data_IF_688915076034
#
_entry.id   IF_688915076034
#
_cell.length_a   1.000
_cell.length_b   1.000
_cell.length_c   1.000
_cell.angle_alpha   90.00
_cell.angle_beta   90.00
_cell.angle_gamma   90.00
#
_symmetry.space_group_name_H-M   'P 1'
#
loop_
_entity.id
_entity.type
_entity.pdbx_description
1 polymer ?
#
# COMPACT_ATOMS: atom_id res chain seq x y z
N UNK A 1 -3.80 -7.86 -22.67
CA UNK A 1 -2.44 -7.55 -23.17
C UNK A 1 -1.40 -8.44 -22.39
N UNK A 2 -1.31 -7.92 -20.99
CA UNK A 2 0.02 -8.56 -20.30
C UNK A 2 -0.16 -10.09 -20.13
N UNK A 3 -1.83 -10.92 -19.97
CA UNK A 3 -1.80 -11.67 -19.29
C UNK A 3 -2.19 -12.92 -20.72
N UNK A 4 -2.42 -12.41 -21.74
CA UNK A 4 -1.97 -12.81 -23.44
C UNK A 4 -0.74 -13.29 -23.40
N UNK A 5 0.39 -12.23 -23.08
CA UNK A 5 2.04 -12.31 -22.75
C UNK A 5 2.51 -13.30 -22.00
N UNK A 6 1.80 -14.03 -20.61
CA UNK A 6 2.65 -14.22 -19.57
C UNK A 6 2.04 -15.64 -20.41
N UNK A 7 0.78 -16.07 -21.09
CA UNK A 7 0.35 -17.37 -21.94
C UNK A 7 0.70 -17.63 -22.58
N UNK A 8 1.50 -17.04 -23.96
CA UNK A 8 2.37 -16.99 -24.55
C UNK A 8 3.85 -17.90 -24.64
N UNK A 9 4.23 -16.83 -23.34
CA UNK A 9 5.80 -17.23 -22.89
C UNK A 9 5.42 -18.36 -21.73
N UNK A 10 4.10 -19.12 -21.17
CA UNK A 10 3.78 -20.34 -20.56
C UNK A 10 4.19 -21.21 -21.36
N UNK A 11 3.09 -21.12 -22.51
CA UNK A 11 3.25 -22.33 -23.92
C UNK A 11 4.05 -22.23 -24.84
N UNK A 12 4.93 -21.37 -24.92
CA UNK A 12 6.42 -21.42 -25.82
C UNK A 12 7.02 -22.41 -24.80
N UNK A 13 7.14 -21.79 -23.50
CA UNK A 13 7.88 -22.89 -22.46
C UNK A 13 7.73 -24.25 -22.47
N UNK A 14 6.18 -24.43 -22.17
CA UNK A 14 5.64 -25.80 -22.52
C UNK A 14 6.02 -26.59 -23.50
N UNK A 15 6.12 -25.70 -24.84
CA UNK A 15 6.30 -26.88 -26.13
C UNK A 15 7.73 -26.87 -26.74
N UNK A 16 8.31 -25.93 -25.66
CA UNK A 16 10.16 -26.74 -26.10
C UNK A 16 10.88 -27.39 -24.41
N UNK A 17 9.54 -27.80 -24.15
CA UNK A 17 10.09 -28.76 -22.56
C UNK A 17 11.64 -29.58 -22.89
N UNK A 18 12.56 -29.46 -21.99
CA UNK A 18 13.84 -29.98 -21.63
C UNK A 18 14.11 -30.10 -20.72
N UNK A 19 14.98 -31.20 -20.41
CA UNK A 19 15.30 -31.64 -18.17
C UNK A 19 16.48 -30.33 -18.05
N UNK A 20 16.51 -30.18 -19.06
CA UNK A 20 17.66 -27.93 -18.55
C UNK A 20 16.79 -27.35 -17.91
N UNK A 21 15.68 -27.44 -18.55
CA UNK A 21 14.47 -26.54 -17.85
C UNK A 21 13.21 -27.23 -16.81
N UNK A 22 13.42 -28.14 -16.73
CA UNK A 22 12.56 -28.91 -15.84
C UNK A 22 13.46 -28.28 -14.41
N UNK A 23 14.47 -29.11 -14.72
CA UNK A 23 15.16 -28.50 -13.92
C UNK A 23 15.18 -26.75 -13.18
N UNK A 24 15.49 -26.34 -14.04
CA UNK A 24 15.35 -24.68 -13.26
C UNK A 24 13.94 -24.42 -13.25
N UNK A 25 12.60 -24.86 -13.39
CA UNK A 25 11.39 -24.92 -12.94
C UNK A 25 11.42 -25.42 -11.65
N UNK A 26 12.12 -26.57 -10.94
CA UNK A 26 11.99 -26.99 -10.29
C UNK A 26 13.05 -25.77 -9.12
N UNK A 27 13.71 -25.16 -9.80
CA UNK A 27 14.86 -24.44 -8.24
C UNK A 27 14.17 -22.99 -8.23
N UNK A 28 13.52 -22.66 -9.08
CA UNK A 28 12.70 -21.05 -9.00
C UNK A 28 11.15 -21.25 -8.21
N UNK A 29 9.81 -22.06 -8.62
CA UNK A 29 8.79 -22.07 -8.85
C UNK A 29 8.55 -22.25 -7.20
N UNK A 30 8.96 -23.36 -6.75
CA UNK A 30 9.20 -23.76 -4.79
C UNK A 30 8.85 -23.04 -4.19
N UNK A 31 10.51 -22.06 -4.47
CA UNK A 31 10.54 -20.81 -3.75
C UNK A 31 9.79 -19.72 -4.04
N UNK A 32 9.24 -19.37 -4.99
CA UNK A 32 8.28 -18.01 -5.60
C UNK A 32 6.76 -18.75 -4.84
N UNK A 33 6.40 -20.08 -5.18
CA UNK A 33 5.20 -20.67 -4.34
C UNK A 33 5.33 -20.55 -2.72
N UNK A 34 6.42 -20.71 -2.17
CA UNK A 34 6.45 -20.68 -0.53
C UNK A 34 6.41 -18.87 -0.40
N UNK A 35 7.15 -18.03 -1.16
CA UNK A 35 6.97 -16.54 -0.54
C UNK A 35 5.45 -16.05 -1.04
N UNK A 36 4.35 -17.06 -1.84
CA UNK A 36 3.14 -16.47 -2.42
C UNK A 36 2.49 -16.76 -1.18
N UNK A 37 2.89 -18.20 -0.24
CA UNK A 37 2.24 -18.97 0.66
C UNK A 37 2.47 -18.12 2.06
N UNK A 38 3.42 -17.68 2.51
CA UNK A 38 4.31 -16.96 2.90
C UNK A 38 3.45 -15.39 3.29
N UNK A 39 3.43 -15.14 2.14
CA UNK A 39 2.64 -13.61 2.11
C UNK A 39 1.47 -13.57 2.12
N UNK A 40 0.37 -14.70 1.81
CA UNK A 40 -0.76 -14.94 1.71
C UNK A 40 -1.26 -15.20 3.13
N UNK A 41 -0.28 -15.57 4.21
CA UNK A 41 -0.83 -15.99 5.45
C UNK A 41 -0.52 -14.89 6.52
N UNK A 42 0.85 -13.82 5.90
CA UNK A 42 0.95 -12.59 6.41
C UNK A 42 -0.04 -11.37 6.06
N UNK A 43 -0.67 -11.70 5.42
CA UNK A 43 -1.77 -11.00 4.65
C UNK A 43 -3.17 -10.94 5.42
N UNK A 44 -3.09 -11.85 5.62
CA UNK A 44 -4.49 -12.31 6.60
C UNK A 44 -4.27 -11.95 8.39
N UNK A 45 -2.88 -12.87 8.43
CA UNK A 45 -2.36 -12.15 9.55
C UNK A 45 -2.54 -10.90 10.15
N UNK A 46 -2.06 -9.98 9.78
CA UNK A 46 -1.89 -8.73 9.37
C UNK A 46 -3.29 -7.90 9.47
N UNK A 47 -4.29 -8.16 8.27
CA UNK A 47 -5.63 -8.26 8.40
C UNK A 47 -6.20 -8.52 9.83
N UNK A 48 -6.22 -9.57 10.52
CA UNK A 48 -7.07 -10.11 11.37
C UNK A 48 -6.33 -9.53 12.54
N UNK A 49 -4.96 -9.40 12.64
CA UNK A 49 -4.54 -8.20 14.28
C UNK A 49 -5.02 -6.62 14.17
N UNK A 50 -5.25 -6.11 13.06
CA UNK A 50 -5.50 -4.69 12.82
C UNK A 50 -7.70 -4.53 12.45
N UNK A 51 -8.11 -6.23 12.64
CA UNK A 51 -9.10 -5.91 12.96
C UNK A 51 -9.97 -6.15 14.33
N UNK A 52 -8.45 -6.84 14.96
CA UNK A 52 -9.16 -7.45 16.67
C UNK A 52 -8.22 -6.14 17.65
N UNK A 53 -6.97 -5.79 17.39
CA UNK A 53 -6.21 -4.94 18.01
C UNK A 53 -5.99 -4.02 17.35
N UNK A 54 -6.64 -2.59 16.49
CA UNK A 54 -6.13 -2.07 15.91
C UNK A 54 -5.33 -0.57 16.60
N UNK A 55 -5.10 -0.37 17.81
CA UNK A 55 -4.36 0.56 18.54
C UNK A 55 -3.16 0.10 18.80
N UNK A 56 -2.83 -1.76 19.40
CA UNK A 56 -2.07 -1.70 19.69
C UNK A 56 -0.95 -2.36 18.60
N UNK A 57 -1.56 -2.50 16.95
CA UNK A 57 -0.76 -2.90 16.00
C UNK A 57 -0.54 -1.37 15.26
N UNK A 58 -1.43 -0.16 15.54
CA UNK A 58 -0.79 1.02 14.86
C UNK A 58 0.66 1.18 16.20
N UNK A 59 0.73 0.98 17.08
CA UNK A 59 1.82 1.26 18.05
C UNK A 59 2.82 0.32 17.66
N UNK A 60 2.76 -1.26 17.71
CA UNK A 60 3.64 -1.86 17.38
C UNK A 60 4.34 -1.92 15.66
N UNK A 61 3.61 -1.75 14.87
CA UNK A 61 3.71 -1.51 13.45
C UNK A 61 5.14 -1.33 13.01
N UNK A 62 5.25 -0.58 13.64
CA UNK A 62 6.55 0.73 12.98
C UNK A 62 7.90 0.27 13.96
N UNK A 63 7.78 -0.89 14.94
CA UNK A 63 8.92 -1.41 15.62
C UNK A 63 8.74 -2.66 14.91
N UNK A 64 8.16 -3.41 15.03
CA UNK A 64 7.75 -4.79 14.17
C UNK A 64 8.54 -4.80 12.96
N UNK A 65 7.98 -3.86 11.78
CA UNK A 65 8.73 -3.32 10.46
C UNK A 65 10.06 -3.34 11.10
N UNK A 66 11.09 -2.36 11.52
CA UNK A 66 11.91 -2.18 11.74
C UNK A 66 12.70 -3.41 11.91
N UNK A 67 12.40 -4.40 12.75
CA UNK A 67 12.99 -5.74 13.56
C UNK A 67 13.14 -6.40 12.14
N UNK A 68 12.21 -6.83 11.70
CA UNK A 68 11.78 -7.57 10.54
C UNK A 68 12.90 -7.05 9.40
N UNK A 69 12.82 -5.85 8.79
CA UNK A 69 13.58 -5.28 7.87
C UNK A 69 15.15 -5.94 8.11
N UNK A 70 15.64 -5.54 9.23
CA UNK A 70 17.01 -5.84 9.91
C UNK A 70 17.37 -7.54 10.08
N UNK A 71 16.55 -8.56 10.03
CA UNK A 71 16.42 -9.75 10.45
C UNK A 71 16.84 -10.28 8.96
N UNK A 72 16.21 -9.75 7.97
CA UNK A 72 16.28 -9.80 6.48
C UNK A 72 17.78 -9.28 6.00
N UNK A 73 18.07 -8.04 6.31
CA UNK A 73 19.15 -7.67 5.73
C UNK A 73 20.25 -8.14 6.42
N UNK A 74 20.06 -8.82 7.46
CA UNK A 74 21.44 -9.74 8.48
C UNK A 74 21.84 -11.30 7.57
N UNK A 75 19.82 -11.52 7.46
CA UNK A 75 20.22 -13.01 6.55
C UNK A 75 20.38 -12.88 5.33
N UNK A 76 20.49 -11.71 4.57
CA UNK A 76 21.87 -11.40 3.08
C UNK A 76 22.69 -11.55 3.36
N UNK A 77 23.25 -10.55 4.16
CA UNK A 77 24.72 -10.53 4.02
C UNK A 77 25.26 -11.33 4.86
N UNK A 78 24.76 -12.31 5.43
CA UNK A 78 25.35 -13.68 6.20
C UNK A 78 25.27 -14.84 4.94
N UNK A 79 25.05 -14.82 3.40
CA UNK A 79 25.30 -15.01 2.66
C UNK A 79 26.25 -15.21 1.84
N UNK A 80 27.39 -14.07 2.34
CA UNK A 80 28.54 -13.77 1.76
C UNK A 80 28.65 -14.06 -0.24
N UNK A 81 27.58 -13.75 -0.89
CA UNK A 81 27.34 -13.36 -1.92
C UNK A 81 27.53 -12.09 -2.46
N UNK A 82 28.55 -11.68 -3.04
CA UNK A 82 28.40 -9.91 -3.68
C UNK A 82 27.15 -9.31 -3.64
N UNK A 83 26.30 -10.22 -4.36
CA UNK A 83 24.77 -9.51 -4.87
C UNK A 83 23.86 -9.72 -4.09
N UNK A 84 24.07 -10.80 -2.97
CA UNK A 84 23.29 -10.38 -2.12
C UNK A 84 23.77 -9.57 -0.41
N UNK A 85 24.95 -9.45 -0.47
CA UNK A 85 25.79 -8.68 0.18
C UNK A 85 25.19 -7.49 0.04
N UNK A 86 25.59 -7.00 -1.45
CA UNK A 86 24.93 -5.65 -1.66
C UNK A 86 23.69 -4.89 -1.33
N UNK A 87 22.64 -5.81 -1.76
CA UNK A 87 21.55 -6.03 -1.35
C UNK A 87 21.33 -5.98 0.20
N UNK A 88 21.89 -6.60 1.10
CA UNK A 88 21.47 -6.80 2.40
C UNK A 88 21.92 -5.17 2.74
N UNK A 89 22.96 -4.92 2.71
CA UNK A 89 23.59 -3.56 2.89
C UNK A 89 22.57 -2.28 2.64
N UNK A 90 21.65 -2.23 1.58
CA UNK A 90 20.74 -1.35 1.24
C UNK A 90 19.72 -1.52 2.32
N UNK A 91 19.31 -2.88 2.52
CA UNK A 91 18.19 -2.99 2.96
C UNK A 91 18.54 -2.69 5.19
N UNK A 92 19.62 -2.93 4.86
CA UNK A 92 20.41 -2.59 6.81
C UNK A 92 20.48 -0.88 7.17
N UNK A 93 20.47 -0.70 6.10
CA UNK A 93 20.34 1.51 5.88
C UNK A 93 19.33 1.61 5.80
N UNK A 94 18.15 1.20 5.28
CA UNK A 94 16.51 1.19 5.20
C UNK A 94 16.17 1.11 6.99
N UNK A 95 16.81 -0.35 7.45
CA UNK A 95 16.25 -0.30 8.63
C UNK A 95 16.52 0.17 9.56
N UNK A 96 18.05 1.36 9.41
CA UNK A 96 18.26 2.42 10.46
C UNK A 96 17.01 3.79 10.25
N UNK A 97 17.04 3.99 8.82
CA UNK A 97 15.79 5.19 8.84
C UNK A 97 14.56 4.46 9.26
N UNK A 98 13.61 3.25 8.85
CA UNK A 98 12.78 2.84 9.85
C UNK A 98 12.85 3.08 11.04
N UNK A 99 13.87 3.04 11.69
CA UNK A 99 13.80 3.28 13.07
C UNK A 99 14.00 4.35 13.82
N UNK A 100 14.72 5.30 12.82
CA UNK A 100 14.78 6.91 12.85
C UNK A 100 13.48 7.92 12.89
N UNK A 101 12.68 7.06 11.38
CA UNK A 101 11.42 7.51 11.67
C UNK A 101 10.27 6.88 12.50
N UNK A 102 10.57 6.14 13.67
CA UNK A 102 9.98 5.23 14.77
C UNK A 102 9.52 6.18 15.71
N UNK A 103 11.18 6.61 16.25
CA UNK A 103 11.32 7.80 17.33
C UNK A 103 10.47 9.02 16.68
N UNK A 104 10.18 9.44 15.34
CA UNK A 104 10.19 10.61 14.79
C UNK A 104 8.45 10.61 15.58
N UNK A 105 8.11 9.37 14.89
CA UNK A 105 6.35 9.52 14.43
C UNK A 105 5.46 9.24 15.87
N UNK A 106 6.29 8.74 16.77
CA UNK A 106 5.58 8.89 18.25
C UNK A 106 4.92 9.69 18.80
N UNK A 107 5.34 10.81 18.52
CA UNK A 107 4.31 11.93 19.19
C UNK A 107 2.84 12.13 18.16
N UNK A 108 2.90 11.92 17.35
CA UNK A 108 1.91 11.84 16.03
C UNK A 108 0.88 10.40 16.40
N UNK A 109 1.56 9.65 17.08
CA UNK A 109 0.72 8.13 16.49
C UNK A 109 -0.44 8.13 17.64
N UNK A 110 -1.14 8.78 18.18
CA UNK A 110 -2.19 8.76 19.43
C UNK A 110 -3.22 8.92 18.75
N UNK A 111 -3.01 10.49 17.69
CA UNK A 111 -4.33 10.26 17.01
C UNK A 111 -4.74 9.14 16.08
N UNK A 112 -3.58 8.83 15.25
CA UNK A 112 -4.15 7.90 14.40
C UNK A 112 -4.35 6.67 14.56
N UNK A 113 -3.80 6.28 15.88
CA UNK A 113 -4.37 4.99 16.34
C UNK A 113 -5.52 5.13 16.94
N UNK A 114 -6.34 5.91 16.90
CA UNK A 114 -7.58 6.34 17.73
C UNK A 114 -8.56 6.79 16.79
N UNK A 115 -7.95 7.07 15.84
CA UNK A 115 -9.05 7.32 14.31
C UNK A 115 -8.79 6.24 13.51
N UNK A 116 -7.52 5.10 13.31
CA UNK A 116 -7.76 4.09 12.87
C UNK A 116 -8.26 3.09 13.77
N UNK A 117 -8.82 2.93 15.19
CA UNK A 117 -9.67 2.19 15.68
C UNK A 117 -11.19 2.60 15.67
N UNK A 118 -11.49 3.88 15.46
CA UNK A 118 -13.03 4.63 14.96
C UNK A 118 -13.35 3.97 13.87
N UNK A 119 -12.51 3.90 12.69
CA UNK A 119 -13.03 3.88 11.40
C UNK A 119 -12.84 1.99 10.93
N UNK A 120 -12.26 1.47 11.81
CA UNK A 120 -12.16 0.22 11.24
C UNK A 120 -13.25 -0.40 12.77
N UNK A 121 -13.48 -0.03 13.99
CA UNK A 121 -14.81 -0.37 14.97
C UNK A 121 -16.18 -0.38 13.33
N UNK A 122 -16.08 0.75 12.78
CA UNK A 122 -17.54 0.78 12.06
C UNK A 122 -17.43 -0.34 10.89
N UNK A 123 -16.00 -0.69 10.15
CA UNK A 123 -16.06 -1.66 9.10
C UNK A 123 -16.60 -2.87 9.71
N UNK A 124 -15.95 -3.04 10.75
CA UNK A 124 -17.16 -4.35 11.28
C UNK A 124 -18.38 -4.21 11.40
N UNK A 125 -18.64 -3.47 11.87
CA UNK A 125 -20.15 -3.58 11.95
C UNK A 125 -20.87 -4.01 10.54
N UNK A 126 -20.52 -3.50 9.45
CA UNK A 126 -20.55 -3.83 7.74
C UNK A 126 -20.24 -5.08 7.84
N UNK A 127 -21.18 -5.98 7.04
CA UNK A 127 -21.28 -7.48 7.26
C UNK A 127 -20.52 -7.25 5.79
N UNK A 128 -19.25 -8.44 5.75
CA UNK A 128 -18.85 -8.78 4.45
C UNK A 128 -17.59 -8.20 4.28
N UNK A 129 -17.38 -6.69 4.67
CA UNK A 129 -16.17 -6.05 4.54
C UNK A 129 -14.82 -6.58 3.82
N UNK A 130 -14.34 -7.91 5.69
CA UNK A 130 -13.01 -8.22 5.11
C UNK A 130 -13.54 -9.46 4.15
N UNK A 131 -14.79 -10.00 4.25
CA UNK A 131 -14.86 -10.93 2.88
C UNK A 131 -14.31 -10.39 1.55
N UNK A 132 -14.85 -9.47 1.18
CA UNK A 132 -13.96 -8.79 0.13
C UNK A 132 -12.45 -8.87 -0.19
N UNK A 133 -11.98 -8.34 0.62
CA UNK A 133 -10.40 -8.53 1.00
C UNK A 133 -9.88 -9.91 0.30
N UNK A 134 -10.13 -10.84 1.31
CA UNK A 134 -10.00 -12.20 1.27
C UNK A 134 -10.26 -12.65 -0.26
N UNK A 135 -11.10 -12.86 -0.65
CA UNK A 135 -11.79 -12.96 -2.12
C UNK A 135 -10.50 -12.57 -3.29
N UNK A 136 -10.52 -10.87 -3.17
CA UNK A 136 -9.08 -10.45 -4.16
C UNK A 136 -7.74 -10.66 -3.60
N UNK A 137 -7.39 -11.42 -2.58
CA UNK A 137 -6.55 -11.96 -1.77
C UNK A 137 -6.38 -13.44 -2.69
N UNK A 138 -7.00 -13.66 -2.50
CA UNK A 138 -7.00 -15.09 -3.30
C UNK A 138 -7.16 -15.21 -4.77
N UNK A 139 -7.67 -14.45 -5.30
CA UNK A 139 -7.60 -13.75 -6.58
C UNK A 139 -5.89 -13.53 -6.99
N UNK A 140 -5.42 -12.54 -6.15
CA UNK A 140 -3.89 -12.19 -6.26
C UNK A 140 -3.41 -13.22 -6.04
N UNK A 141 -3.22 -14.23 -5.09
CA UNK A 141 -2.19 -15.23 -4.82
C UNK A 141 -2.41 -16.19 -5.89
N UNK A 142 -3.74 -16.61 -6.82
CA UNK A 142 -3.25 -17.45 -7.68
C UNK A 142 -2.72 -16.83 -9.29
N UNK A 143 -3.04 -15.54 -9.52
CA UNK A 143 -2.66 -14.59 -10.26
C UNK A 143 -1.23 -14.81 -10.39
N UNK A 144 -0.77 -14.78 -9.20
CA UNK A 144 1.08 -14.41 -8.45
C UNK A 144 1.71 -16.07 -8.64
N UNK A 145 0.66 -16.66 -8.96
CA UNK A 145 1.14 -18.43 -9.05
C UNK A 145 1.42 -18.85 -10.83
N UNK A 146 -0.02 -17.69 -11.60
CA UNK A 146 0.55 -18.04 -12.71
C UNK A 146 1.63 -17.16 -13.18
N UNK A 147 1.65 -15.51 -12.68
CA UNK A 147 3.00 -15.20 -13.13
C UNK A 147 4.44 -15.68 -12.94
N UNK A 148 3.99 -16.46 -11.36
CA UNK A 148 5.42 -17.17 -11.01
C UNK A 148 6.21 -17.78 -12.50
N UNK A 149 5.02 -18.77 -12.98
CA UNK A 149 5.54 -19.39 -13.81
C UNK A 149 6.21 -18.81 -15.18
N UNK A 150 4.99 -17.71 -15.39
CA UNK A 150 5.88 -16.99 -16.34
C UNK A 150 7.52 -15.98 -16.32
N UNK A 151 7.62 -15.85 -15.30
CA UNK A 151 8.95 -15.62 -14.55
C UNK A 151 10.03 -16.02 -14.92
N UNK A 152 9.72 -17.56 -14.56
CA UNK A 152 10.93 -18.74 -14.95
C UNK A 152 10.92 -19.17 -16.57
N UNK A 153 9.73 -18.99 -17.23
CA UNK A 153 9.66 -18.81 -18.44
C UNK A 153 10.47 -18.00 -19.17
N UNK A 154 10.35 -16.82 -18.85
CA UNK A 154 10.93 -15.44 -19.21
C UNK A 154 12.62 -15.74 -19.08
N UNK A 155 13.18 -16.21 -18.22
CA UNK A 155 14.60 -16.22 -17.77
C UNK A 155 15.13 -17.66 -18.89
N UNK A 156 13.74 -18.14 -19.67
CA UNK A 156 15.22 -18.67 -20.43
C UNK A 156 15.29 -18.12 -22.03
N UNK A 157 14.73 -16.77 -22.08
CA UNK A 157 14.54 -15.90 -23.33
C UNK A 157 16.37 -15.04 -23.43
N UNK A 158 16.72 -15.07 -24.88
CA UNK A 158 17.64 -14.53 -24.92
C UNK A 158 17.89 -12.29 -24.05
N UNK A 159 16.90 -12.33 -24.23
CA UNK A 159 16.56 -10.80 -23.61
C UNK A 159 15.67 -10.55 -22.01
N UNK A 160 15.86 -12.14 -21.20
CA UNK A 160 15.71 -12.04 -19.93
C UNK A 160 15.79 -10.88 -18.95
N UNK A 161 16.38 -10.07 -19.16
CA UNK A 161 16.46 -8.95 -17.96
C UNK A 161 15.13 -7.96 -18.31
N UNK A 162 14.95 -7.86 -19.78
CA UNK A 162 14.21 -7.17 -19.69
C UNK A 162 12.96 -7.45 -19.97
N UNK A 163 12.42 -8.67 -20.41
CA UNK A 163 11.12 -9.41 -20.12
C UNK A 163 10.77 -9.75 -18.81
N UNK A 164 11.80 -9.70 -17.56
CA UNK A 164 11.68 -9.91 -16.15
C UNK A 164 11.34 -8.52 -15.56
N UNK A 165 11.98 -7.07 -16.52
CA UNK A 165 11.10 -6.01 -16.00
C UNK A 165 9.94 -5.34 -16.01
N UNK A 166 9.59 -6.00 -17.83
CA UNK A 166 7.89 -5.99 -18.08
C UNK A 166 7.19 -6.61 -16.74
N UNK A 167 7.25 -7.88 -17.28
CA UNK A 167 6.36 -8.05 -15.74
C UNK A 167 6.45 -8.16 -14.41
N UNK A 168 7.51 -7.52 -14.16
CA UNK A 168 7.98 -6.57 -12.90
C UNK A 168 6.69 -5.16 -12.79
N UNK A 169 7.08 -4.74 -14.02
CA UNK A 169 5.81 -3.27 -13.58
C UNK A 169 4.85 -3.72 -13.55
N UNK A 170 4.43 -5.21 -14.82
CA UNK A 170 3.42 -5.35 -15.10
C UNK A 170 2.84 -6.23 -13.73
N UNK A 171 3.46 -6.68 -12.37
CA UNK A 171 3.15 -7.14 -11.36
C UNK A 171 2.24 -5.96 -10.55
N UNK A 172 3.42 -5.24 -10.49
CA UNK A 172 3.28 -3.92 -9.89
C UNK A 172 1.53 -3.05 -10.07
N UNK A 173 1.40 -2.96 -11.11
CA UNK A 173 0.11 -2.29 -11.66
C UNK A 173 -0.91 -3.29 -11.56
N UNK A 174 -0.63 -4.11 -12.07
CA UNK A 174 -2.10 -5.43 -11.35
C UNK A 174 -2.41 -5.40 -9.85
N UNK A 175 -1.48 -5.44 -9.12
CA UNK A 175 -1.55 -5.53 -7.88
C UNK A 175 -2.17 -4.11 -7.15
N UNK A 176 -1.31 -3.58 -7.30
CA UNK A 176 -2.11 -1.72 -6.97
C UNK A 176 -3.40 -1.77 -7.77
N UNK A 177 -3.83 -2.15 -8.44
CA UNK A 177 -5.00 -1.75 -9.09
C UNK A 177 -6.08 -3.04 -8.16
N UNK A 178 -5.54 -4.03 -8.17
CA UNK A 178 -6.58 -5.20 -7.06
C UNK A 178 -6.71 -4.16 -5.59
N UNK A 179 -5.74 -3.61 -4.98
CA UNK A 179 -5.78 -3.34 -3.56
C UNK A 179 -6.33 -2.04 -3.95
N UNK A 180 -6.85 -1.36 -5.17
CA UNK A 180 -7.31 0.31 -5.42
C UNK A 180 -8.76 0.06 -5.26
N UNK A 181 -9.36 -1.32 -6.12
CA UNK A 181 -10.14 -1.99 -6.00
C UNK A 181 -10.95 -2.49 -4.72
N UNK A 182 -10.13 -3.44 -4.14
CA UNK A 182 -10.19 -3.29 -2.76
C UNK A 182 -10.56 -1.89 -1.70
N UNK A 183 -9.93 -0.89 -1.59
CA UNK A 183 -10.01 0.43 -1.19
C UNK A 183 -11.08 0.91 -1.32
N UNK A 184 -12.03 1.31 -2.93
CA UNK A 184 -12.70 1.85 -3.05
C UNK A 184 -14.07 0.97 -2.87
N UNK A 185 -13.95 -0.29 -2.92
CA UNK A 185 -15.50 -1.24 -1.96
C UNK A 185 -15.48 -1.22 -1.23
N UNK A 186 -14.75 -1.01 0.01
CA UNK A 186 -14.58 -0.93 1.06
C UNK A 186 -14.74 0.44 1.76
N UNK A 187 -14.52 1.40 1.03
CA UNK A 187 -14.69 3.01 1.03
C UNK A 187 -16.40 3.14 1.20
N UNK A 188 -16.86 2.68 -0.10
CA UNK A 188 -18.60 2.60 -0.33
C UNK A 188 -19.13 2.12 0.74
N UNK A 189 -18.56 0.37 1.20
CA UNK A 189 -19.53 0.23 2.15
C UNK A 189 -20.01 0.82 3.58
N UNK A 190 -18.56 1.20 4.05
CA UNK A 190 -18.78 2.10 5.00
C UNK A 190 -19.17 3.35 4.60
N UNK A 191 -19.27 4.29 3.26
CA UNK A 191 -20.09 5.48 3.65
C UNK A 191 -21.29 5.06 3.56
N UNK A 192 -21.97 3.88 2.77
CA UNK A 192 -23.40 3.95 2.55
C UNK A 192 -24.16 3.40 3.94
N UNK A 193 -23.25 3.00 4.81
CA UNK A 193 -23.57 2.46 6.51
C UNK A 193 -24.02 3.51 7.22
N UNK A 194 -22.88 4.99 6.93
CA UNK A 194 -23.16 6.01 7.79
C UNK A 194 -24.48 6.87 6.97
N UNK A 195 -24.81 6.25 5.73
CA UNK A 195 -25.56 7.79 5.05
C UNK A 195 -27.17 7.29 5.25
N UNK A 196 -26.96 5.86 5.21
CA UNK A 196 -28.35 5.45 4.70
C UNK A 196 -28.65 4.42 5.73
N UNK A 197 -27.73 3.43 6.35
CA UNK A 197 -27.73 2.32 7.50
C UNK A 197 -27.17 1.42 6.98
N UNK A 198 -27.01 0.45 8.10
CA UNK A 198 -26.58 -1.04 8.05
C UNK A 198 -27.41 -2.11 6.61
N UNK A 199 -28.69 -1.93 6.88
CA UNK A 199 -29.65 -2.74 6.27
C UNK A 199 -29.32 -2.76 4.42
N UNK A 200 -28.99 -1.91 4.35
CA UNK A 200 -28.57 -1.75 2.76
C UNK A 200 -27.37 -1.82 2.35
N UNK A 201 -26.49 -1.87 3.19
CA UNK A 201 -24.92 -2.37 2.73
C UNK A 201 -24.82 -3.64 2.12
N UNK A 202 -24.55 -4.33 0.80
CA UNK A 202 -24.32 -5.23 0.11
C UNK A 202 -22.94 -5.43 -0.36
N UNK A 203 -21.92 -6.05 0.16
CA UNK A 203 -20.58 -6.25 -0.18
C UNK A 203 -20.63 -6.25 -1.32
N UNK A 204 -21.60 -7.78 -1.96
CA UNK A 204 -21.08 -7.94 -3.35
C UNK A 204 -21.51 -7.01 -4.54
N UNK A 205 -22.78 -6.36 -4.26
CA UNK A 205 -22.63 -4.97 -5.02
C UNK A 205 -21.39 -4.08 -5.20
N UNK A 206 -20.96 -3.78 -3.76
CA UNK A 206 -20.06 -2.81 -4.18
C UNK A 206 -18.76 -3.48 -4.48
N UNK A 207 -18.36 -4.51 -5.09
CA UNK A 207 -17.18 -5.23 -5.66
C UNK A 207 -17.72 -5.49 -6.67
N UNK A 208 -18.69 -5.83 -7.03
CA UNK A 208 -19.13 -6.66 -8.32
C UNK A 208 -19.14 -4.87 -8.95
N UNK A 209 -19.61 -3.63 -8.53
CA UNK A 209 -19.77 -1.92 -9.05
C UNK A 209 -18.43 -1.67 -9.05
N UNK A 210 -17.21 -1.92 -8.07
CA UNK A 210 -15.96 -1.55 -8.32
C UNK A 210 -15.53 -2.26 -9.38
N UNK A 211 -15.95 -3.26 -9.44
CA UNK A 211 -14.75 -3.99 -10.88
C UNK A 211 -15.26 -3.94 -12.14
N UNK A 212 -16.52 -3.25 -12.21
CA UNK A 212 -17.23 -3.14 -13.63
C UNK A 212 -17.43 -1.35 -14.24
N UNK A 213 -18.25 -0.98 -12.95
CA UNK A 213 -18.96 0.46 -13.49
C UNK A 213 -17.49 1.43 -12.88
N UNK A 214 -16.51 0.97 -11.94
CA UNK A 214 -16.07 2.16 -11.81
C UNK A 214 -14.03 1.63 -11.93
N UNK A 215 -14.03 0.51 -12.58
CA UNK A 215 -13.02 0.02 -12.92
C UNK A 215 -12.02 1.20 -14.01
N UNK A 216 -12.49 1.80 -14.91
CA UNK A 216 -11.84 2.46 -15.59
C UNK A 216 -11.34 3.42 -14.83
N UNK A 217 -11.95 4.28 -13.59
CA UNK A 217 -11.72 5.16 -13.07
C UNK A 217 -10.49 5.03 -11.77
N UNK A 218 -10.80 3.86 -11.31
CA UNK A 218 -9.68 2.66 -10.37
C UNK A 218 -8.59 2.57 -11.07
N UNK A 219 -8.32 2.29 -12.32
CA UNK A 219 -6.92 1.71 -13.39
C UNK A 219 -6.33 3.05 -13.22
N UNK A 220 -6.93 4.02 -14.10
CA UNK A 220 -6.41 5.23 -13.80
C UNK A 220 -5.43 6.14 -12.26
N UNK A 221 -6.31 5.84 -11.66
CA UNK A 221 -5.86 6.70 -9.73
C UNK A 221 -4.80 5.35 -9.74
N UNK A 222 -4.49 4.10 -9.82
CA UNK A 222 -3.53 3.20 -9.61
C UNK A 222 -2.29 3.51 -10.61
N UNK A 223 -2.23 4.27 -11.85
CA UNK A 223 -1.13 4.51 -12.16
C UNK A 223 -0.59 5.99 -11.77
N UNK A 224 -1.45 6.88 -11.55
CA UNK A 224 -0.94 8.01 -11.35
C UNK A 224 -0.56 8.65 -9.95
N UNK A 225 -1.94 7.68 -8.75
CA UNK A 225 -1.68 7.93 -7.33
C UNK A 225 -0.14 7.82 -6.57
N UNK A 226 0.22 6.35 -6.92
CA UNK A 226 1.83 6.10 -6.72
C UNK A 226 2.39 6.63 -7.31
N UNK A 227 2.57 7.02 -8.40
CA UNK A 227 3.78 7.97 -8.81
C UNK A 227 4.01 9.06 -7.99
N UNK A 228 3.03 10.45 -7.70
CA UNK A 228 2.72 11.14 -7.37
C UNK A 228 3.25 11.23 -5.98
N UNK A 229 2.71 9.93 -5.45
CA UNK A 229 2.80 9.88 -3.93
C UNK A 229 4.98 9.60 -3.44
N UNK A 230 5.31 9.20 -4.82
CA UNK A 230 6.83 8.94 -4.54
C UNK A 230 7.43 10.44 -5.11
N UNK A 231 6.61 11.42 -5.82
CA UNK A 231 7.20 12.46 -6.26
C UNK A 231 6.98 13.69 -5.31
N UNK A 232 6.36 13.28 -4.34
CA UNK A 232 5.51 14.44 -2.98
C UNK A 232 6.71 13.81 -1.92
N UNK A 233 6.92 12.46 -1.96
CA UNK A 233 8.20 12.29 -0.84
C UNK A 233 8.85 12.68 -1.33
N UNK A 234 9.95 12.93 -2.31
CA UNK A 234 10.98 13.12 -2.88
C UNK A 234 11.07 14.73 -2.53
N UNK A 235 10.19 15.62 -3.01
CA UNK A 235 10.09 16.60 -3.20
C UNK A 235 10.65 17.24 -1.37
N UNK A 236 9.68 16.38 -0.65
CA UNK A 236 9.36 17.03 0.68
C UNK A 236 10.92 16.45 1.44
N UNK A 237 11.39 15.13 0.90
CA UNK A 237 12.59 14.90 1.44
C UNK A 237 14.10 15.85 0.71
N UNK A 238 13.84 15.93 -0.18
CA UNK A 238 14.91 17.71 -0.76
C UNK A 238 14.88 19.27 -0.18
N UNK A 239 13.33 19.08 0.13
CA UNK A 239 13.11 20.36 0.56
C UNK A 239 13.51 20.46 2.12
N UNK A 240 13.59 19.22 3.19
CA UNK A 240 14.56 18.96 3.87
C UNK A 240 16.05 18.99 4.47
N UNK A 241 16.35 18.70 2.95
CA UNK A 241 18.57 19.00 3.40
C UNK A 241 18.68 19.91 2.98
N UNK A 242 17.83 20.97 2.93
CA UNK A 242 18.52 22.31 2.36
C UNK A 242 18.63 22.94 3.40
N UNK A 243 19.89 23.55 3.88
CA UNK A 243 20.30 24.43 4.58
C UNK A 243 21.25 25.47 3.77
N UNK A 244 20.96 27.07 2.88
CA UNK A 244 21.60 28.12 2.97
C UNK A 244 22.09 27.71 1.61
N UNK A 245 21.62 27.51 0.17
CA UNK A 245 21.66 27.72 -1.05
C UNK A 245 20.22 28.31 -1.34
N UNK A 246 20.61 29.56 -2.10
CA UNK A 246 19.34 30.22 -2.86
C UNK A 246 19.22 29.86 -4.36
N UNK A 247 20.24 29.03 -5.22
CA UNK A 247 19.81 28.48 -6.48
C UNK A 247 18.41 27.45 -6.53
N UNK A 248 18.96 26.57 -5.47
CA UNK A 248 18.08 25.25 -5.41
C UNK A 248 16.44 25.56 -4.55
N UNK A 249 16.21 26.88 -4.14
CA UNK A 249 15.42 27.74 -3.19
C UNK A 249 13.97 27.83 -4.20
N UNK A 250 14.51 27.83 -5.98
CA UNK A 250 13.00 28.12 -6.85
C UNK A 250 12.71 27.33 -7.21
N UNK A 251 13.55 25.56 -7.41
CA UNK A 251 13.37 24.50 -7.98
C UNK A 251 12.41 23.98 -6.66
N UNK A 252 12.56 24.26 -5.66
CA UNK A 252 12.28 23.67 -4.20
C UNK A 252 10.49 24.21 -4.17
N UNK A 253 10.81 25.29 -4.30
CA UNK A 253 8.99 25.84 -4.93
C UNK A 253 8.45 25.54 -5.50
N UNK A 254 9.30 24.96 -6.62
CA UNK A 254 8.18 24.69 -8.06
C UNK A 254 7.94 23.66 -8.02
N UNK A 255 8.53 22.28 -7.34
CA UNK A 255 8.20 21.16 -6.95
C UNK A 255 6.90 21.00 -5.84
N UNK A 256 6.78 22.10 -5.16
CA UNK A 256 5.86 22.13 -3.73
C UNK A 256 4.74 22.45 -4.89
N UNK A 257 4.56 23.78 -5.38
CA UNK A 257 3.64 24.17 -5.98
C UNK A 257 3.00 22.97 -6.76
N UNK A 258 3.75 22.51 -7.71
CA UNK A 258 3.40 21.34 -8.93
C UNK A 258 2.74 20.37 -8.10
N UNK A 259 3.27 19.43 -6.96
CA UNK A 259 2.46 18.75 -6.35
C UNK A 259 1.74 19.14 -5.47
N UNK A 260 1.31 20.27 -4.75
CA UNK A 260 0.18 20.92 -4.57
C UNK A 260 -1.10 20.56 -5.22
N UNK A 261 -0.47 21.17 -7.01
CA UNK A 261 -2.04 21.22 -7.96
C UNK A 261 -2.00 19.84 -8.34
N UNK A 262 -0.81 18.57 -8.17
CA UNK A 262 -1.46 17.17 -8.19
C UNK A 262 -1.97 16.26 -7.47
N UNK A 263 -1.61 17.36 -6.23
CA UNK A 263 -2.54 16.36 -5.20
C UNK A 263 -4.10 16.87 -5.04
N UNK A 264 -4.04 18.14 -5.41
CA UNK A 264 -5.56 18.64 -5.53
C UNK A 264 -6.66 17.52 -7.10
N UNK A 265 -5.45 16.79 -7.69
CA UNK A 265 -6.34 16.18 -9.02
C UNK A 265 -6.07 14.44 -8.96
N UNK A 266 -4.87 14.07 -7.81
CA UNK A 266 -5.04 12.61 -7.67
C UNK A 266 -4.63 12.75 -5.81
N UNK A 267 -5.51 12.04 -5.34
CA UNK A 267 -5.57 11.60 -4.05
C UNK A 267 -6.25 10.64 -3.33
N UNK A 268 -5.55 9.78 -2.46
CA UNK A 268 -6.25 8.33 -2.16
C UNK A 268 -8.10 8.50 -1.56
N UNK A 269 -8.30 9.67 -1.25
CA UNK A 269 -9.47 10.04 -0.69
C UNK A 269 -10.38 9.76 -2.07
N UNK A 270 -10.25 10.52 -3.27
CA UNK A 270 -10.99 10.38 -4.34
C UNK A 270 -11.51 8.92 -4.78
N UNK A 271 -10.77 7.46 -3.97
CA UNK A 271 -11.61 6.57 -4.35
C UNK A 271 -12.69 6.49 -3.62
N UNK A 272 -13.06 6.80 -2.59
CA UNK A 272 -14.09 6.77 -1.48
C UNK A 272 -15.16 8.10 -2.51
N UNK A 273 -15.52 9.10 -3.26
CA UNK A 273 -15.70 9.70 -3.61
C UNK A 273 -16.43 9.02 -5.36
N UNK A 274 -15.75 8.34 -5.71
CA UNK A 274 -15.74 7.89 -6.90
C UNK A 274 -16.92 6.50 -6.53
N UNK A 275 -16.59 5.71 -5.71
CA UNK A 275 -17.46 4.51 -5.52
C UNK A 275 -18.56 5.01 -4.82
N UNK A 276 -18.93 6.39 -4.31
CA UNK A 276 -19.88 7.59 -3.21
C UNK A 276 -20.85 7.43 -4.32
N UNK A 277 -20.32 8.16 -5.88
CA UNK A 277 -21.09 9.72 -6.77
C UNK A 277 -20.80 8.74 -8.18
N UNK A 278 -20.17 7.55 -8.16
CA UNK A 278 -19.99 7.40 -9.81
C UNK A 278 -19.59 8.53 -10.65
N UNK A 279 -18.34 9.52 -9.92
CA UNK A 279 -17.83 10.55 -10.42
C UNK A 279 -16.63 10.08 -11.41
N UNK A 280 -15.88 10.42 -12.31
CA UNK A 280 -14.86 10.05 -13.08
C UNK A 280 -13.38 10.17 -11.95
N UNK A 281 -12.30 9.67 -11.95
CA UNK A 281 -11.54 9.74 -10.29
C UNK A 281 -11.28 11.24 -10.39
N UNK A 282 -10.48 12.13 -11.53
CA UNK A 282 -10.11 13.26 -11.78
C UNK A 282 -11.48 14.38 -10.57
N UNK A 283 -12.26 14.33 -11.31
CA UNK A 283 -13.47 15.03 -10.98
C UNK A 283 -13.88 14.73 -9.11
N UNK A 284 -13.81 13.40 -8.95
CA UNK A 284 -13.99 13.04 -7.86
C UNK A 284 -12.96 13.47 -6.38
N UNK A 285 -11.30 13.88 -7.52
CA UNK A 285 -10.16 14.22 -6.77
C UNK A 285 -10.44 15.52 -6.64
N UNK A 286 -10.96 16.41 -7.28
CA UNK A 286 -10.91 18.02 -7.33
C UNK A 286 -12.72 17.80 -6.08
N UNK A 287 -12.95 17.33 -6.45
CA UNK A 287 -13.80 17.49 -5.15
C UNK A 287 -14.22 17.16 -3.77
N UNK A 288 -13.13 16.14 -3.58
CA UNK A 288 -12.81 15.68 -2.11
C UNK A 288 -11.92 16.85 -1.54
N UNK A 289 -11.02 17.38 -2.41
CA UNK A 289 -9.96 17.78 -2.08
C UNK A 289 -10.81 19.64 -1.67
N UNK A 290 -11.65 20.38 -2.32
CA UNK A 290 -12.10 21.26 -2.22
C UNK A 290 -12.87 21.16 -1.22
N UNK A 291 -13.87 20.04 -0.95
CA UNK A 291 -14.66 19.26 0.29
C UNK A 291 -13.94 19.66 1.86
N UNK A 292 -12.61 18.96 1.63
CA UNK A 292 -11.76 18.73 2.52
C UNK A 292 -11.51 20.41 2.90
N UNK A 293 -10.98 21.25 2.08
CA UNK A 293 -10.63 22.86 2.50
C UNK A 293 -11.59 23.70 3.10
N UNK A 294 -12.55 23.32 2.84
CA UNK A 294 -14.06 23.51 3.24
C UNK A 294 -14.59 23.76 4.62
N UNK A 295 -14.13 22.57 4.70
CA UNK A 295 -14.40 21.71 6.54
C UNK A 295 -13.13 21.91 7.12
N UNK A 296 -12.19 22.46 6.66
CA UNK A 296 -10.57 22.74 7.37
C UNK A 296 -10.22 21.35 7.84
N UNK A 297 -10.55 20.37 7.24
CA UNK A 297 -9.95 18.95 7.82
C UNK A 297 -8.62 18.85 6.71
N UNK A 298 -8.44 19.20 5.79
CA UNK A 298 -6.71 19.73 5.40
C UNK A 298 -5.94 19.68 6.18
N UNK A 299 -6.08 20.43 7.13
CA UNK A 299 -5.01 20.78 8.30
C UNK A 299 -5.00 19.22 9.34
N UNK A 300 -5.98 18.43 9.19
CA UNK A 300 -5.75 16.69 10.33
C UNK A 300 -5.28 16.35 9.46
N UNK A 301 -5.93 16.12 7.98
CA UNK A 301 -5.08 14.90 7.06
C UNK A 301 -3.55 14.83 7.06
N UNK A 302 -2.66 16.18 7.57
CA UNK A 302 -1.28 16.23 7.64
C UNK A 302 -0.98 15.62 9.03
N UNK A 303 -1.53 15.47 9.74
CA UNK A 303 -1.77 14.43 11.13
C UNK A 303 -1.99 12.53 10.98
N UNK A 304 -2.37 12.43 9.85
CA UNK A 304 -2.63 10.78 9.51
C UNK A 304 -1.77 10.00 8.84
N UNK A 305 -1.21 9.16 9.78
CA UNK A 305 -0.32 7.93 9.67
C UNK A 305 -1.22 6.80 9.22
N UNK A 306 -2.46 7.05 9.09
CA UNK A 306 -2.91 4.85 8.22
C UNK A 306 -2.41 4.87 7.07
N UNK A 307 -1.88 5.50 6.18
CA UNK A 307 -1.10 5.01 4.58
C UNK A 307 -0.06 4.88 5.48
N UNK A 308 0.67 5.67 6.41
CA UNK A 308 2.53 4.64 6.91
C UNK A 308 1.84 3.70 7.60
N UNK A 309 1.34 3.42 8.47
CA UNK A 309 1.10 1.97 9.33
C UNK A 309 0.60 1.14 8.11
N UNK A 310 -0.21 1.52 6.86
CA UNK A 310 -0.24 0.13 5.62
C UNK A 310 0.76 -0.38 4.93
N UNK A 311 1.41 1.02 4.71
CA UNK A 311 3.50 0.56 3.95
C UNK A 311 3.83 0.10 4.69
N UNK A 312 4.37 0.00 6.08
CA UNK A 312 5.14 -0.81 7.08
C UNK A 312 4.70 -2.00 7.25
N UNK A 313 3.36 -2.28 7.41
CA UNK A 313 2.39 -3.95 7.40
C UNK A 313 3.24 -4.41 6.30
N UNK A 314 3.13 -3.89 4.73
CA UNK A 314 3.56 -4.50 3.84
C UNK A 314 4.79 -4.96 3.58
N UNK A 315 5.55 -3.61 4.02
CA UNK A 315 6.89 -3.80 3.75
C UNK A 315 7.49 -5.38 5.31
N UNK A 316 6.38 -5.12 6.43
CA UNK A 316 7.11 -6.13 6.76
C UNK A 316 6.57 -7.68 6.35
N UNK A 317 5.78 -8.08 5.64
CA UNK A 317 5.09 -8.66 5.12
C UNK A 317 6.06 -9.32 3.71
N UNK A 318 6.52 -8.52 3.18
CA UNK A 318 7.87 -8.39 1.79
C UNK A 318 9.09 -9.27 2.81
N UNK A 319 9.16 -8.44 3.87
CA UNK A 319 10.52 -9.11 4.35
C UNK A 319 10.21 -10.47 5.63
N UNK A 320 9.22 -10.49 5.58
CA UNK A 320 9.13 -12.12 6.20
C UNK A 320 9.41 -12.61 4.62
N UNK A 321 8.49 -12.80 3.92
CA UNK A 321 8.55 -13.64 2.60
C UNK A 321 9.97 -13.91 2.31
N UNK A 322 10.93 -12.55 2.25
CA UNK A 322 12.46 -12.88 1.96
C UNK A 322 13.27 -13.76 3.05
N UNK A 323 13.03 -13.15 4.32
CA UNK A 323 13.61 -14.56 5.80
C UNK A 323 12.90 -16.17 5.28
N UNK A 324 11.92 -15.74 4.92
CA UNK A 324 11.13 -17.62 4.66
C UNK A 324 11.94 -18.43 3.33
N UNK A 325 11.83 -17.13 2.04
CA UNK A 325 12.10 -18.09 1.02
C UNK A 325 13.28 -17.82 0.64
N UNK A 326 14.30 -16.45 0.88
CA UNK A 326 15.48 -16.37 0.55
C UNK A 326 16.15 -17.34 1.82
N UNK A 327 15.80 -17.11 2.66
CA UNK A 327 16.51 -17.97 3.82
C UNK A 327 16.52 -19.88 3.46
N UNK A 328 15.52 -19.87 2.58
CA UNK A 328 15.57 -21.60 2.03
C UNK A 328 16.05 -21.35 0.54
N UNK A 329 16.30 -19.99 0.00
CA UNK A 329 17.03 -20.37 -1.27
C UNK A 329 18.96 -20.30 -0.73
N UNK A 330 19.03 -19.96 0.16
CA UNK A 330 20.12 -19.78 0.82
C UNK A 330 21.03 -21.05 1.48
N UNK A 331 20.09 -21.62 1.55
CA UNK A 331 20.56 -23.60 1.70
C UNK A 331 20.64 -24.16 0.95
N UNK A 332 19.80 -24.08 -0.51
CA UNK A 332 19.59 -24.93 -1.35
C UNK A 332 20.67 -24.26 -2.87
N UNK A 333 20.28 -22.69 -2.68
CA UNK A 333 20.87 -22.26 -4.14
C UNK A 333 21.68 -20.67 -3.83
N UNK A 334 22.59 -20.62 -2.90
CA UNK A 334 22.88 -19.75 -2.83
C UNK A 334 23.13 -18.19 -3.71
N UNK A 335 23.62 -18.78 -5.40
CA UNK A 335 24.30 -17.77 -5.76
C UNK A 335 22.37 -16.95 -6.20
N UNK A 336 21.55 -17.79 -6.20
CA UNK A 336 19.98 -16.70 -6.45
C UNK A 336 18.99 -16.43 -5.55
N UNK A 337 20.03 -16.85 -4.58
CA UNK A 337 19.78 -15.76 -3.13
C UNK A 337 19.08 -14.25 -3.37
N UNK A 338 20.10 -13.53 -3.92
CA UNK A 338 19.36 -12.14 -4.36
C UNK A 338 18.33 -11.99 -4.98
N UNK A 339 18.07 -12.61 -5.70
CA UNK A 339 17.12 -12.72 -6.91
C UNK A 339 16.11 -13.03 -6.85
N UNK A 340 16.01 -14.03 -6.25
CA UNK A 340 14.92 -14.76 -5.13
C UNK A 340 14.18 -13.28 -4.26
N UNK A 341 14.76 -13.11 -3.29
CA UNK A 341 15.09 -12.62 -2.34
C UNK A 341 14.11 -10.90 -2.80
N UNK A 342 14.69 -10.79 -3.39
CA UNK A 342 14.34 -9.52 -4.13
C UNK A 342 12.53 -9.42 -4.68
N UNK A 343 12.34 -10.60 -5.94
CA UNK A 343 11.06 -10.95 -6.28
C UNK A 343 10.23 -11.24 -5.04
N UNK A 344 10.67 -12.34 -4.03
CA UNK A 344 9.57 -12.84 -2.65
C UNK A 344 9.35 -11.39 -1.83
N UNK A 345 10.42 -10.45 -1.65
CA UNK A 345 9.59 -9.24 -1.26
C UNK A 345 8.50 -8.73 -1.91
N UNK A 346 8.80 -8.22 -3.14
CA UNK A 346 7.39 -7.66 -3.85
C UNK A 346 6.27 -8.58 -3.63
N UNK A 347 6.58 -9.71 -4.00
CA UNK A 347 5.01 -11.01 -3.62
C UNK A 347 4.49 -10.22 -2.61
N UNK A 348 5.35 -10.43 -1.10
CA UNK A 348 4.65 -10.33 0.12
C UNK A 348 4.40 -8.77 0.35
N UNK A 349 5.27 -7.65 -0.59
CA UNK A 349 4.69 -6.45 -0.22
C UNK A 349 2.99 -6.46 -0.79
N UNK A 350 3.05 -6.80 -1.87
CA UNK A 350 1.51 -6.27 -2.55
C UNK A 350 0.60 -7.30 -2.17
N UNK A 351 0.71 -8.46 -1.41
CA UNK A 351 -0.40 -9.40 -0.80
C UNK A 351 -0.37 -8.74 0.03
N UNK A 352 0.12 -8.10 1.24
CA UNK A 352 -0.33 -7.38 2.17
C UNK A 352 -0.76 -6.12 1.84
N UNK A 353 -0.55 -5.43 1.02
CA UNK A 353 -0.89 -4.35 0.94
C UNK A 353 -2.34 -4.32 0.38
N UNK A 354 -2.44 -5.73 -0.54
CA UNK A 354 -3.86 -5.45 -0.66
C UNK A 354 -4.85 -5.85 0.70
N UNK A 355 -4.61 -6.72 1.48
CA UNK A 355 -5.07 -6.83 2.93
C UNK A 355 -5.22 -5.76 3.86
N UNK A 356 -4.30 -4.42 3.55
CA UNK A 356 -4.01 -3.28 4.25
C UNK A 356 -5.13 -2.40 3.10
N UNK A 357 -5.36 -2.94 2.00
CA UNK A 357 -6.49 -1.70 1.67
C UNK A 357 -8.11 -1.45 2.13
N UNK A 358 -8.06 -2.56 3.75
CA UNK A 358 -8.91 -2.81 4.64
C UNK A 358 -9.26 -0.95 5.27
N UNK A 359 -8.34 -0.94 6.28
CA UNK A 359 -7.94 -0.34 7.43
C UNK A 359 -8.04 1.49 6.39
N UNK A 360 -7.20 1.34 5.28
CA UNK A 360 -7.57 2.19 4.15
C UNK A 360 -8.54 3.08 3.91
N UNK A 361 -9.02 1.91 3.44
CA UNK A 361 -10.26 2.04 2.99
C UNK A 361 -11.45 2.96 3.65
N UNK A 362 -11.50 2.30 5.06
CA UNK A 362 -12.28 2.40 5.86
C UNK A 362 -12.24 3.80 6.32
N UNK A 363 -10.51 4.56 6.90
CA UNK A 363 -10.31 5.77 7.06
C UNK A 363 -10.96 6.76 6.05
N UNK A 364 -10.32 6.27 4.32
CA UNK A 364 -11.28 7.31 3.37
C UNK A 364 -12.49 7.62 3.66
N UNK A 365 -13.04 6.59 4.16
CA UNK A 365 -14.64 6.90 4.02
C UNK A 365 -15.11 7.71 5.22
N UNK A 366 -14.31 7.44 6.38
CA UNK A 366 -14.56 8.13 7.13
C UNK A 366 -14.41 10.03 7.42
N UNK A 367 -13.44 10.15 6.38
CA UNK A 367 -13.18 11.38 6.03
C UNK A 367 -14.23 12.43 5.27
N UNK A 368 -14.46 11.83 4.38
CA UNK A 368 -15.30 11.92 3.19
C UNK A 368 -16.49 12.12 3.88
N UNK A 369 -17.54 10.99 4.16
CA UNK A 369 -18.33 11.08 5.14
C UNK A 369 -18.89 11.83 6.25
N UNK A 370 -17.70 12.29 7.05
CA UNK A 370 -17.57 13.72 7.93
C UNK A 370 -17.76 14.78 7.17
N UNK A 371 -17.14 15.09 6.01
CA UNK A 371 -17.25 16.45 5.57
C UNK A 371 -18.45 16.21 4.72
N UNK A 372 -19.23 15.41 4.28
CA UNK A 372 -20.86 15.31 3.47
C UNK A 372 -22.03 15.11 4.56
N UNK A 373 -21.53 14.55 5.60
CA UNK A 373 -23.06 14.42 6.93
C UNK A 373 -22.11 14.63 7.96
N UNK A 374 -22.06 15.94 8.43
CA UNK A 374 -21.52 16.45 10.12
C UNK A 374 -22.23 16.55 10.85
N UNK A 375 -23.94 15.54 10.59
CA UNK A 375 -24.65 15.52 11.71
C UNK A 375 -24.83 13.70 12.19
N UNK A 376 -23.74 13.24 11.75
CA UNK A 376 -24.26 11.97 11.79
C UNK A 376 -22.86 11.50 13.46
N UNK A 377 -23.91 11.32 14.59
CA UNK A 377 -23.66 11.42 15.57
C UNK A 377 -22.58 10.61 16.35
N UNK A 378 -22.19 9.21 14.98
CA UNK A 378 -21.35 8.60 15.11
C UNK A 378 -19.80 9.10 14.53
N UNK A 379 -20.16 9.89 13.75
CA UNK A 379 -18.81 10.92 13.27
C UNK A 379 -18.85 11.88 14.05
N UNK A 380 -19.69 13.01 14.63
CA UNK A 380 -19.39 13.89 15.57
C UNK A 380 -18.67 13.19 17.20
N UNK A 381 -18.92 12.25 17.09
CA UNK A 381 -17.93 11.34 18.43
C UNK A 381 -16.81 10.36 18.02
N UNK A 382 -16.21 11.01 16.88
CA UNK A 382 -14.98 10.50 16.39
C UNK A 382 -13.58 11.59 16.80
N UNK A 383 -12.72 11.57 16.99
CA UNK A 383 -11.42 11.90 17.27
C UNK A 383 -11.11 13.42 16.05
N UNK A 384 -11.89 13.17 14.97
CA UNK A 384 -11.55 14.11 13.69
C UNK A 384 -11.95 15.47 14.48
N UNK A 385 -12.97 16.13 15.07
CA UNK A 385 -13.23 17.65 15.05
C UNK A 385 -12.55 17.94 16.62
N UNK A 386 -12.26 16.91 17.30
CA UNK A 386 -11.73 17.63 18.35
C UNK A 386 -9.98 17.94 17.93
N UNK A 387 -9.69 17.16 17.26
CA UNK A 387 -8.27 17.28 16.72
C UNK A 387 -8.11 18.69 16.02
N UNK A 388 -9.37 18.77 15.12
CA UNK A 388 -9.52 20.46 14.04
C UNK A 388 -9.43 21.56 14.75
N UNK A 389 -10.18 21.04 16.29
CA UNK A 389 -10.23 22.42 17.64
C UNK A 389 -8.66 22.56 17.87
N UNK A 390 -7.66 21.37 18.15
CA UNK A 390 -6.56 21.50 18.93
C UNK A 390 -5.88 22.05 17.94
N UNK A 391 -5.76 21.79 16.36
CA UNK A 391 -4.67 22.24 15.63
C UNK A 391 -5.03 24.01 15.23
N UNK A 392 -6.55 24.10 15.09
CA UNK A 392 -6.54 25.55 15.04
C UNK A 392 -5.96 26.23 15.96
N UNK A 393 -6.22 25.56 17.38
CA UNK A 393 -5.71 26.33 18.74
C UNK A 393 -4.56 26.88 18.68
N UNK A 394 -3.83 25.78 18.41
CA UNK A 394 -2.41 25.94 18.20
C UNK A 394 -1.91 27.54 17.22
N UNK A 395 -2.52 26.92 16.19
CA UNK A 395 -1.95 28.05 14.75
C UNK A 395 -2.59 29.19 15.60
N UNK A 396 -3.83 30.11 16.25
CA UNK A 396 -4.21 30.91 16.66
C UNK A 396 -2.93 31.46 17.57
N UNK A 397 -2.53 30.46 18.55
CA UNK A 397 -1.56 30.78 19.31
C UNK A 397 -0.37 31.45 18.87
N UNK A 398 0.31 30.58 17.40
CA UNK A 398 1.68 30.82 17.03
C UNK A 398 0.91 32.14 16.08
N UNK A 399 0.02 32.53 15.78
CA UNK A 399 -0.32 33.75 15.05
C UNK A 399 -0.23 34.79 16.30
N UNK A 400 -0.62 34.49 17.21
CA UNK A 400 -0.59 35.43 18.04
C UNK A 400 0.30 36.04 18.89
N UNK A 401 1.55 35.13 18.32
CA UNK A 401 3.24 35.01 19.08
C UNK A 401 4.21 35.36 18.26
N UNK A 402 3.92 35.74 16.49
CA UNK A 402 4.64 35.97 15.54
C UNK A 402 4.47 37.44 16.40
N UNK A 403 5.82 38.35 15.80
CA UNK A 403 6.25 39.38 16.26
C UNK A 403 5.84 40.48 15.24
#
# INVERSE_FOLDING_TARGET
MVTAGILYLNVVYLRGMSDRKIHNLQRWFPQLGTAIFTGSISACLFQALFRLYPIAMAKSIIWVSSFFTLGAALMLISASVPSSVGLGVIVFIFSICQSLYACWVLRRLKYAADLLFFSLNTARKVRGTYVISLWVLLIASVWLLFWSFGVVSALTFHFAPLVVMALLVSMFWTLEILRNVVCAAISRDVAVYYIVGADQSHWDRSLYSASTSWFGSICMGSLIVPVLHTLRVTARGLNRIHSDNEFMFSCADCFDRVTAILVKYANNWAYAQVALHRKAFMRASRDTYDLFTQKRVDVVIGSDLTSSFCVLSSITGGMLCVIVSGGWTFGTHKALTASVSTVSFFIGYFLVRIAMAVPQGAVCAHYVCYCEKPGCQELVASPVPERIKELLADVDVEVTKAP
#
